data_IF_907497635184
#
_entry.id   IF_907497635184
#
_cell.length_a   1.000
_cell.length_b   1.000
_cell.length_c   1.000
_cell.angle_alpha   90.00
_cell.angle_beta   90.00
_cell.angle_gamma   90.00
#
_symmetry.space_group_name_H-M   'P 1'
#
loop_
_entity.id
_entity.type
_entity.pdbx_description
1 polymer ?
#
# COMPACT_ATOMS: atom_id res chain seq x y z
N UNK A 1 -8.11 -1.70 5.99
CA UNK A 1 -7.18 -1.09 5.38
C UNK A 1 -5.29 -1.76 5.29
N UNK A 2 -4.66 -2.20 6.52
CA UNK A 2 -3.92 -3.18 6.63
C UNK A 2 -3.16 -4.28 5.25
N UNK A 3 -4.25 -5.58 5.53
CA UNK A 3 -4.01 -6.02 4.64
C UNK A 3 -3.94 -5.71 3.31
N UNK A 4 -5.03 -4.38 2.86
CA UNK A 4 -4.76 -4.36 2.02
C UNK A 4 -4.14 -3.88 0.98
N UNK A 5 -3.07 -2.95 1.81
CA UNK A 5 -2.08 -1.98 1.41
C UNK A 5 -1.02 -2.84 1.28
N UNK A 6 -0.90 -4.02 1.72
CA UNK A 6 -0.02 -5.24 1.99
C UNK A 6 -0.24 -5.61 0.83
N UNK A 7 -1.61 -6.22 0.69
CA UNK A 7 -1.41 -7.05 -0.98
C UNK A 7 -1.04 -6.23 -2.18
N UNK A 8 -1.60 -4.98 -2.39
CA UNK A 8 -1.60 -3.73 -2.85
C UNK A 8 0.65 -3.74 -3.20
N UNK A 9 0.99 -3.28 -2.38
CA UNK A 9 2.76 -3.35 -2.21
C UNK A 9 2.98 -4.79 -2.88
N UNK A 10 2.58 -5.80 -2.57
CA UNK A 10 3.31 -7.07 -3.26
C UNK A 10 3.11 -7.33 -4.39
N UNK A 11 1.39 -7.09 -5.01
CA UNK A 11 1.55 -6.97 -6.31
C UNK A 11 1.70 -5.60 -7.05
N UNK A 12 2.80 -5.00 -6.51
CA UNK A 12 2.94 -3.60 -6.86
C UNK A 12 3.38 -3.38 -8.53
N UNK A 13 3.90 -4.27 -9.06
CA UNK A 13 3.75 -4.56 -10.36
C UNK A 13 3.05 -4.97 -11.74
N UNK A 14 1.78 -5.56 -10.57
CA UNK A 14 0.32 -5.75 -11.26
C UNK A 14 -0.42 -4.59 -11.67
N UNK A 15 -0.34 -3.68 -10.98
CA UNK A 15 -0.92 -2.56 -10.55
C UNK A 15 -1.28 -1.51 -11.83
N UNK A 16 -2.19 -1.50 -12.32
CA UNK A 16 -2.34 -0.78 -13.13
C UNK A 16 -3.28 0.10 -13.26
N UNK A 17 -4.20 0.42 -12.00
CA UNK A 17 -4.93 1.16 -11.80
C UNK A 17 -5.00 1.08 -9.96
N UNK A 18 -4.95 2.59 -9.61
CA UNK A 18 -5.10 2.96 -8.23
C UNK A 18 -6.56 3.31 -8.00
N UNK A 19 -7.50 3.29 -6.66
CA UNK A 19 -8.62 3.73 -6.04
C UNK A 19 -9.25 3.53 -4.97
N UNK A 20 -10.28 4.16 -4.92
CA UNK A 20 -11.11 4.61 -3.97
C UNK A 20 -12.85 5.29 -4.32
N UNK A 21 -13.80 4.75 -3.67
CA UNK A 21 -14.57 5.33 -4.20
C UNK A 21 -14.73 7.06 -4.25
N UNK A 22 -14.30 7.68 -2.52
CA UNK A 22 -13.69 9.19 -3.32
C UNK A 22 -12.52 9.38 -3.06
N UNK A 23 -11.71 10.59 -3.22
CA UNK A 23 -10.61 10.81 -3.20
C UNK A 23 -9.92 11.10 -1.79
N UNK A 24 -10.76 11.04 -1.11
CA UNK A 24 -10.38 11.10 0.40
C UNK A 24 -10.07 9.92 1.66
N UNK A 25 -10.94 8.79 0.50
CA UNK A 25 -10.57 7.20 0.80
C UNK A 25 -9.22 6.88 0.01
N UNK A 26 -8.95 7.54 -1.07
CA UNK A 26 -7.18 7.29 -1.72
C UNK A 26 -5.99 7.85 -0.51
N UNK A 27 -6.50 9.28 -0.01
CA UNK A 27 -6.08 10.35 0.79
C UNK A 27 -5.63 9.51 1.89
N UNK A 28 -6.62 8.82 2.70
CA UNK A 28 -6.49 7.89 3.70
C UNK A 28 -5.63 6.73 3.64
N UNK A 29 -5.56 6.13 2.44
CA UNK A 29 -4.68 5.07 2.04
C UNK A 29 -3.14 5.41 1.87
N UNK A 30 -3.07 6.52 1.46
CA UNK A 30 -2.03 7.25 1.23
C UNK A 30 -1.10 7.48 2.32
N UNK A 31 -1.99 8.22 3.50
CA UNK A 31 -1.45 8.57 4.68
C UNK A 31 -1.60 7.70 5.81
N UNK A 32 -2.09 6.32 5.65
CA UNK A 32 -2.08 4.70 6.44
C UNK A 32 -0.75 4.15 5.87
N UNK A 33 0.00 4.64 4.40
CA UNK A 33 1.35 4.10 4.12
C UNK A 33 2.42 5.10 4.73
N UNK A 34 1.90 5.92 5.11
CA UNK A 34 3.13 7.29 5.73
C UNK A 34 3.42 6.46 6.98
N UNK A 35 2.56 6.40 7.86
CA UNK A 35 2.12 6.03 8.93
C UNK A 35 2.80 4.87 9.48
N UNK A 36 2.76 3.90 8.59
CA UNK A 36 2.72 2.14 8.76
C UNK A 36 3.96 1.67 7.79
N UNK A 37 4.84 2.16 6.77
CA UNK A 37 5.36 1.57 5.82
C UNK A 37 6.77 0.93 6.50
N UNK A 38 7.17 1.09 7.71
CA UNK A 38 8.13 0.25 8.59
C UNK A 38 7.76 -0.86 8.77
N UNK A 39 6.35 -1.33 9.31
CA UNK A 39 5.74 -2.30 9.61
C UNK A 39 5.62 -2.98 8.41
N UNK A 40 4.65 -2.87 7.38
CA UNK A 40 4.71 -2.99 6.24
C UNK A 40 6.02 -3.68 5.47
N UNK A 41 6.99 -3.04 5.75
CA UNK A 41 8.16 -3.38 4.88
C UNK A 41 8.65 -4.91 6.09
N UNK A 42 8.90 -4.73 7.31
CA UNK A 42 9.18 -5.72 8.18
C UNK A 42 8.40 -7.38 8.17
N UNK A 43 6.98 -6.93 7.62
CA UNK A 43 6.23 -8.07 7.43
C UNK A 43 6.17 -8.40 6.11
N UNK A 44 7.10 -7.80 4.64
CA UNK A 44 7.59 -8.15 3.46
C UNK A 44 9.05 -8.99 3.72
N UNK A 45 9.97 -8.46 4.52
CA UNK A 45 10.94 -8.88 4.63
C UNK A 45 11.21 -10.40 5.10
N UNK A 46 10.39 -10.42 6.13
CA UNK A 46 10.37 -11.34 6.92
C UNK A 46 9.13 -12.59 6.71
N UNK A 47 8.49 -12.28 5.54
CA UNK A 47 7.23 -12.50 4.99
C UNK A 47 6.42 -13.53 6.09
N UNK A 48 6.44 -12.74 7.31
CA UNK A 48 5.60 -12.87 8.19
C UNK A 48 4.57 -12.00 8.68
N UNK A 49 3.15 -12.09 8.89
CA UNK A 49 2.30 -10.81 8.68
C UNK A 49 2.33 -10.82 10.59
N UNK A 50 2.00 -9.65 10.76
CA UNK A 50 1.91 -9.06 12.17
C UNK A 50 0.80 -9.33 12.80
N UNK A 51 1.06 -9.44 14.32
CA UNK A 51 0.40 -10.52 14.92
C UNK A 51 -1.39 -9.49 15.32
N UNK A 52 -1.31 -7.85 14.89
CA UNK A 52 -2.08 -6.95 14.58
C UNK A 52 -3.25 -7.38 13.68
N UNK A 53 -3.05 -8.40 12.48
CA UNK A 53 -3.96 -9.16 12.03
C UNK A 53 -4.16 -10.13 12.36
N UNK A 54 -5.78 -10.17 13.63
CA UNK A 54 -5.91 -10.95 14.25
C UNK A 54 -6.81 -12.20 13.92
N UNK A 55 -7.61 -11.33 12.29
CA UNK A 55 -8.67 -12.16 11.71
C UNK A 55 -8.14 -13.65 11.09
N UNK A 56 -8.75 -14.90 11.55
CA UNK A 56 -7.93 -16.02 10.89
C UNK A 56 -8.21 -16.14 9.35
N UNK A 57 -9.29 -15.51 8.86
CA UNK A 57 -9.33 -15.54 7.59
C UNK A 57 -8.63 -14.68 6.69
N UNK A 58 -8.48 -13.63 6.80
CA UNK A 58 -7.24 -12.66 6.40
C UNK A 58 -6.17 -13.43 6.18
N UNK A 59 -5.83 -14.06 7.66
CA UNK A 59 -4.24 -14.50 7.89
C UNK A 59 -3.83 -15.70 7.04
N UNK A 60 -4.99 -16.38 6.85
CA UNK A 60 -4.91 -17.95 5.54
C UNK A 60 -4.87 -17.49 4.08
N UNK A 61 -5.53 -16.08 3.86
CA UNK A 61 -5.82 -15.20 3.07
C UNK A 61 -4.13 -14.93 2.50
N UNK A 62 -4.00 -14.23 3.57
CA UNK A 62 -2.22 -13.23 3.40
C UNK A 62 -1.00 -14.50 2.87
N UNK A 63 -1.22 -15.38 3.90
CA UNK A 63 -0.14 -16.81 3.89
C UNK A 63 0.00 -17.48 2.77
N UNK A 64 -1.31 -17.39 1.80
CA UNK A 64 -0.93 -18.22 0.48
C UNK A 64 -0.15 -16.86 -0.45
N UNK A 65 0.38 -15.75 -0.01
CA UNK A 65 0.54 -14.80 -1.07
C UNK A 65 1.96 -14.10 -0.29
N UNK A 66 2.06 -14.13 1.05
CA UNK A 66 2.97 -13.55 1.69
C UNK A 66 4.33 -14.19 1.84
N UNK A 67 5.45 -14.27 1.31
CA UNK A 67 6.32 -14.71 1.06
C UNK A 67 7.78 -13.95 1.13
N UNK A 68 8.96 -14.24 2.50
CA UNK A 68 10.33 -13.14 2.23
C UNK A 68 10.34 -12.92 1.04
N UNK A 69 10.55 -11.24 1.10
CA UNK A 69 11.06 -10.75 0.02
C UNK A 69 11.79 -9.29 0.29
N UNK A 70 13.17 -9.31 0.56
CA UNK A 70 14.16 -8.50 1.09
C UNK A 70 13.94 -7.64 -0.16
N UNK A 71 14.23 -7.57 -1.43
CA UNK A 71 14.52 -6.52 -2.15
C UNK A 71 13.01 -6.06 -2.74
N UNK A 72 11.75 -6.27 -2.35
CA UNK A 72 10.68 -5.31 -2.19
C UNK A 72 10.52 -4.72 -1.34
N UNK A 73 11.13 -4.92 -0.04
CA UNK A 73 11.20 -3.98 1.53
C UNK A 73 12.11 -3.39 1.16
N UNK A 74 13.30 -3.25 0.84
CA UNK A 74 14.46 -2.00 0.50
C UNK A 74 13.31 -1.49 -0.82
N UNK A 75 12.65 -1.30 -1.17
CA UNK A 75 12.29 -0.54 -2.65
C UNK A 75 11.31 0.03 -1.55
N UNK A 76 10.47 -0.72 -0.37
CA UNK A 76 9.35 0.59 -0.04
C UNK A 76 10.33 0.95 1.38
N UNK A 77 11.15 0.76 1.96
CA UNK A 77 11.99 1.42 2.69
C UNK A 77 12.34 2.95 2.22
N UNK A 78 13.24 2.20 1.35
CA UNK A 78 14.13 3.75 0.33
C UNK A 78 12.98 4.48 -0.55
N UNK A 79 12.27 4.55 -1.09
CA UNK A 79 11.10 5.36 -1.19
C UNK A 79 9.77 5.63 -0.05
N UNK A 80 9.67 5.62 0.64
CA UNK A 80 8.72 5.62 2.12
C UNK A 80 9.89 6.60 2.88
N UNK A 81 10.96 6.45 3.05
CA UNK A 81 11.53 7.09 4.08
C UNK A 81 11.97 8.68 3.50
N UNK A 82 11.85 8.88 2.30
CA UNK A 82 11.82 9.96 2.13
C UNK A 82 11.15 11.20 2.58
N UNK A 83 11.58 12.03 2.93
CA UNK A 83 10.84 13.46 3.38
C UNK A 83 9.67 13.99 1.95
N UNK A 84 9.80 13.82 1.00
CA UNK A 84 9.22 14.00 -0.17
C UNK A 84 8.38 13.52 -0.51
N UNK A 85 7.16 13.29 -0.71
CA UNK A 85 6.01 11.89 -0.95
C UNK A 85 5.27 12.47 -2.14
N UNK A 86 5.53 13.56 -3.00
CA UNK A 86 5.63 14.08 -4.50
C UNK A 86 5.67 12.80 -5.21
N UNK A 87 4.50 12.34 -5.48
CA UNK A 87 4.67 11.43 -6.83
C UNK A 87 5.00 9.92 -6.12
N UNK A 88 4.79 9.83 -5.31
CA UNK A 88 4.92 7.98 -3.94
C UNK A 88 4.33 7.27 -4.90
N UNK A 89 3.04 7.61 -5.44
CA UNK A 89 2.35 6.53 -6.25
C UNK A 89 3.03 6.07 -7.26
N UNK A 90 3.47 6.42 -8.09
CA UNK A 90 4.07 6.10 -9.45
C UNK A 90 5.62 5.51 -8.92
N UNK A 91 6.03 6.00 -8.01
CA UNK A 91 7.51 5.22 -7.21
C UNK A 91 7.16 3.81 -6.59
N UNK A 92 5.96 3.71 -5.63
CA UNK A 92 5.75 2.21 -5.44
C UNK A 92 4.83 1.27 -6.90
N UNK A 93 4.15 1.97 -7.09
CA UNK A 93 2.80 1.17 -8.49
C UNK A 93 3.81 1.88 -9.49
N UNK A 94 4.62 1.96 -10.21
CA UNK A 94 5.35 2.23 -11.54
C UNK A 94 4.50 2.05 -12.44
N UNK A 95 3.09 0.72 -12.75
CA UNK A 95 2.20 0.52 -14.10
C UNK A 95 1.14 1.29 -13.76
N UNK A 96 0.94 2.23 -12.41
CA UNK A 96 -0.38 2.93 -12.47
C UNK A 96 -0.53 3.95 -13.80
N UNK A 97 -1.50 3.72 -14.44
CA UNK A 97 -2.13 4.41 -15.44
C UNK A 97 -2.92 5.42 -14.91
N UNK A 98 -3.97 5.65 -14.56
CA UNK A 98 -4.91 6.61 -13.73
C UNK A 98 -5.21 6.30 -12.57
N UNK A 99 -6.16 7.51 -11.83
CA UNK A 99 -6.40 7.01 -10.23
C UNK A 99 -8.41 6.73 -10.56
N UNK A 100 -8.67 6.14 -10.43
CA UNK A 100 -10.18 5.42 -10.43
C UNK A 100 -10.93 6.29 -8.96
N UNK A 101 -10.85 7.49 -8.70
CA UNK A 101 -11.93 8.31 -7.46
C UNK A 101 -13.12 9.15 -8.37
N UNK A 102 -13.43 9.48 -7.38
CA UNK A 102 -14.51 10.80 -7.28
C UNK A 102 -13.85 11.45 -6.88
N UNK A 103 -13.71 12.74 -7.82
CA UNK A 103 -13.39 14.22 -7.44
C UNK A 103 -14.06 14.85 -8.12
N UNK A 104 -15.05 14.48 -8.31
CA UNK A 104 -16.70 15.81 -8.73
C UNK A 104 -17.49 15.62 -7.50
N UNK A 105 -17.63 17.02 -7.56
CA UNK A 105 -18.53 17.12 -6.00
C UNK A 105 -17.66 18.12 -4.92
N UNK A 106 -17.88 18.75 -4.05
CA UNK A 106 -17.97 19.86 -2.88
C UNK A 106 -16.97 20.86 -3.23
N UNK A 107 -17.18 21.35 -4.08
CA UNK A 107 -16.50 23.14 -4.13
C UNK A 107 -17.14 24.15 -3.17
N UNK A 108 -16.30 23.86 -1.48
CA UNK A 108 -16.49 24.98 -0.74
C UNK A 108 -16.43 26.50 -1.70
N UNK A 109 -17.24 27.13 -1.54
CA UNK A 109 -17.08 28.91 -2.32
C UNK A 109 -16.03 29.10 -1.04
#
# INVERSE_FOLDING_TARGET
MYSQMLCGLLMREQVLKLGAVFASGLLRAIHFLQLNWQQLAKDIASGILNPRVSDPSIRECISKILKPNHELAEIIIKECEKQNWEGIITRIWPNTKYLDVIVTGIYDK
#
